data_IF_777703514341
#
_entry.id   IF_777703514341
#
_cell.length_a   1.000
_cell.length_b   1.000
_cell.length_c   1.000
_cell.angle_alpha   90.00
_cell.angle_beta   90.00
_cell.angle_gamma   90.00
#
_symmetry.space_group_name_H-M   'P 1'
#
loop_
_entity.id
_entity.type
_entity.pdbx_description
1 polymer ?
#
# COMPACT_ATOMS: atom_id res chain seq x y z
N UNK A 1 -4.86 4.75 2.77
CA UNK A 1 -5.70 3.80 2.03
C UNK A 1 -5.54 4.38 0.64
N UNK A 2 -5.26 3.21 -0.19
CA UNK A 2 -5.56 3.61 -1.77
C UNK A 2 -6.81 3.09 -1.80
N UNK A 3 -6.79 4.21 -3.19
CA UNK A 3 -8.11 3.83 -4.32
C UNK A 3 -7.72 3.34 -5.77
N UNK A 4 -8.97 2.90 -6.20
CA UNK A 4 -8.15 2.87 -7.77
C UNK A 4 -8.47 3.91 -8.67
N UNK A 5 -7.93 3.97 -10.02
CA UNK A 5 -7.91 5.29 -10.88
C UNK A 5 -9.15 5.63 -11.08
N UNK A 6 -10.05 4.86 -11.34
CA UNK A 6 -11.56 5.05 -11.23
C UNK A 6 -12.37 6.42 -10.39
N UNK A 7 -12.04 6.06 -8.68
CA UNK A 7 -12.05 6.67 -8.09
C UNK A 7 -11.41 7.95 -7.85
N UNK A 8 -10.68 7.95 -8.16
CA UNK A 8 -9.75 9.01 -8.17
C UNK A 8 -9.90 9.90 -9.10
N UNK A 9 -10.76 9.46 -10.23
CA UNK A 9 -11.04 10.29 -11.54
C UNK A 9 -12.77 10.84 -10.90
N UNK A 10 -13.16 10.07 -10.25
CA UNK A 10 -14.53 10.77 -10.10
C UNK A 10 -14.16 11.69 -9.03
N UNK A 11 -13.25 11.46 -7.92
CA UNK A 11 -12.84 12.32 -7.46
C UNK A 11 -12.32 13.75 -7.68
N UNK A 12 -11.67 13.81 -8.65
CA UNK A 12 -11.02 14.90 -9.91
C UNK A 12 -12.09 15.60 -10.46
N UNK A 13 -13.11 14.98 -11.03
CA UNK A 13 -14.44 15.58 -11.20
C UNK A 13 -15.10 16.48 -10.54
N UNK A 14 -15.57 15.59 -9.34
CA UNK A 14 -16.23 17.06 -8.66
C UNK A 14 -15.53 18.06 -8.10
N UNK A 15 -13.82 18.16 -8.22
CA UNK A 15 -13.31 19.01 -7.73
C UNK A 15 -12.83 20.19 -9.19
N UNK A 16 -13.67 20.06 -9.87
CA UNK A 16 -13.34 20.35 -11.70
C UNK A 16 -11.78 20.04 -12.00
N UNK A 17 -11.13 19.07 -11.88
CA UNK A 17 -10.13 18.52 -12.71
C UNK A 17 -10.40 17.62 -13.99
N UNK A 18 -10.25 18.14 -14.92
CA UNK A 18 -10.60 17.46 -16.42
C UNK A 18 -10.38 16.39 -16.39
N UNK A 19 -11.07 14.96 -16.38
CA UNK A 19 -10.94 13.87 -16.58
C UNK A 19 -11.60 13.08 -18.09
N UNK A 20 -11.35 12.29 -18.65
CA UNK A 20 -12.01 11.72 -19.33
C UNK A 20 -13.18 10.89 -19.13
N UNK A 21 -14.14 11.42 -20.13
CA UNK A 21 -15.29 10.35 -19.55
C UNK A 21 -14.96 8.86 -20.21
N UNK A 22 -15.71 7.88 -18.62
CA UNK A 22 -15.37 6.41 -18.89
C UNK A 22 -16.28 5.73 -17.64
N UNK A 23 -16.03 4.81 -18.55
CA UNK A 23 -17.06 3.41 -17.82
C UNK A 23 -16.11 2.57 -17.08
N UNK A 24 -16.84 1.88 -15.70
CA UNK A 24 -16.16 0.61 -15.37
C UNK A 24 -16.76 -0.36 -16.09
N UNK A 25 -16.22 -1.70 -15.74
CA UNK A 25 -16.82 -3.21 -16.36
C UNK A 25 -15.67 -3.97 -15.65
N UNK A 26 -16.74 -5.29 -15.15
CA UNK A 26 -16.19 -5.94 -14.58
C UNK A 26 -16.56 -7.22 -15.09
N UNK A 27 -17.25 -7.54 -16.46
CA UNK A 27 -17.18 -8.85 -16.83
C UNK A 27 -16.72 -8.33 -18.44
N UNK A 28 -16.65 -9.47 -19.45
CA UNK A 28 -16.03 -8.91 -20.27
C UNK A 28 -17.63 -8.37 -21.71
N UNK A 29 -18.62 -8.63 -21.44
CA UNK A 29 -19.76 -8.03 -22.28
C UNK A 29 -19.90 -6.84 -21.57
N UNK A 30 -20.02 -5.95 -20.10
CA UNK A 30 -19.90 -5.20 -19.63
C UNK A 30 -18.99 -4.42 -20.32
N UNK A 31 -18.02 -4.69 -20.61
CA UNK A 31 -16.50 -4.12 -21.33
C UNK A 31 -16.66 -3.79 -22.64
N UNK A 32 -17.20 -4.65 -23.60
CA UNK A 32 -17.68 -4.51 -25.01
C UNK A 32 -19.10 -3.09 -24.71
N UNK A 33 -20.35 -3.45 -24.19
CA UNK A 33 -20.93 -2.19 -23.93
C UNK A 33 -20.73 -1.13 -23.48
N UNK A 34 -19.60 -0.72 -22.00
CA UNK A 34 -19.05 0.48 -21.72
C UNK A 34 -17.61 0.61 -23.04
N UNK A 35 -17.32 -0.06 -23.66
CA UNK A 35 -16.43 0.37 -24.83
C UNK A 35 -17.28 1.04 -26.24
N UNK A 36 -18.39 0.75 -26.47
CA UNK A 36 -19.24 0.72 -27.22
C UNK A 36 -19.83 2.45 -27.00
N UNK A 37 -19.93 2.52 -25.76
CA UNK A 37 -20.79 3.94 -25.12
C UNK A 37 -19.76 5.20 -24.78
N UNK A 38 -18.63 4.56 -25.25
CA UNK A 38 -17.34 5.95 -24.55
C UNK A 38 -16.56 5.59 -26.44
N UNK A 39 -17.19 4.65 -27.44
CA UNK A 39 -16.55 5.17 -28.83
C UNK A 39 -16.65 6.07 -29.30
N UNK A 40 -15.53 7.21 -30.00
CA UNK A 40 -16.01 8.11 -30.83
C UNK A 40 -15.09 7.66 -32.28
N UNK A 41 -15.89 7.79 -33.03
CA UNK A 41 -15.19 7.94 -34.57
C UNK A 41 -14.19 8.54 -34.62
N UNK A 42 -12.80 8.07 -34.74
CA UNK A 42 -11.46 9.21 -34.58
C UNK A 42 -10.42 9.03 -33.38
N UNK A 43 -11.31 8.62 -32.30
CA UNK A 43 -10.23 8.47 -30.89
C UNK A 43 -9.98 6.94 -30.92
N UNK A 44 -9.26 6.28 -29.93
CA UNK A 44 -8.29 5.71 -29.12
C UNK A 44 -9.37 5.48 -28.18
N UNK A 45 -9.72 3.94 -27.56
CA UNK A 45 -10.44 3.52 -26.32
C UNK A 45 -8.98 3.11 -25.81
N UNK A 46 -8.64 3.55 -24.33
CA UNK A 46 -8.03 3.09 -23.25
C UNK A 46 -8.84 2.26 -22.53
N UNK A 47 -8.19 1.14 -22.50
CA UNK A 47 -8.98 -0.17 -21.39
C UNK A 47 -7.66 -0.22 -20.18
N UNK A 48 -8.04 -0.08 -19.20
CA UNK A 48 -6.92 -0.51 -18.01
C UNK A 48 -7.21 -0.73 -16.60
N UNK A 49 -6.80 -2.04 -16.61
CA UNK A 49 -7.23 -2.72 -14.96
C UNK A 49 -7.08 -1.91 -14.04
N UNK A 50 -7.86 -2.37 -13.23
CA UNK A 50 -7.90 -1.35 -12.04
C UNK A 50 -7.36 -2.25 -11.14
N UNK A 51 -6.36 -1.82 -10.41
CA UNK A 51 -5.25 -2.42 -9.27
C UNK A 51 -4.54 -1.17 -8.34
N UNK A 52 -4.57 -1.43 -6.95
CA UNK A 52 -3.54 -0.74 -6.14
C UNK A 52 -2.17 -0.87 -6.51
N UNK A 53 -1.77 -0.35 -7.58
CA UNK A 53 -0.17 -0.51 -8.07
C UNK A 53 0.15 0.72 -9.23
N UNK A 54 0.92 1.21 -9.17
CA UNK A 54 1.84 1.50 -10.35
C UNK A 54 2.30 0.93 -11.19
N UNK A 55 2.95 1.23 -12.56
CA UNK A 55 3.61 0.72 -13.72
C UNK A 55 2.83 -0.42 -14.49
N UNK A 56 1.23 -0.79 -14.56
CA UNK A 56 0.35 -1.18 -14.97
C UNK A 56 0.62 -1.37 -16.34
N UNK A 57 0.95 -0.38 -16.64
CA UNK A 57 1.43 -0.81 -18.57
C UNK A 57 2.49 -1.50 -18.77
N UNK A 58 3.70 -1.34 -17.96
CA UNK A 58 4.72 -1.89 -17.96
C UNK A 58 4.20 -3.89 -17.98
N UNK A 59 3.19 -3.73 -16.70
CA UNK A 59 2.93 -5.48 -16.70
C UNK A 59 1.37 -5.46 -17.66
N UNK A 60 1.36 -5.07 -18.82
CA UNK A 60 0.74 -5.18 -19.88
C UNK A 60 -1.36 -4.81 -19.47
N UNK A 61 -1.41 -4.34 -18.13
CA UNK A 61 -2.53 -3.87 -17.67
C UNK A 61 -2.81 -2.60 -18.36
N UNK A 62 -2.63 -2.18 -19.24
CA UNK A 62 -3.39 -1.21 -20.36
C UNK A 62 -3.04 -1.24 -21.66
N UNK A 63 -4.71 -1.11 -22.01
CA UNK A 63 -4.44 -1.56 -23.65
C UNK A 63 -4.88 -0.30 -24.22
N UNK A 64 -4.52 0.09 -25.25
CA UNK A 64 -4.78 0.99 -26.31
C UNK A 64 -5.58 0.37 -27.31
N UNK A 65 -6.61 0.22 -27.63
CA UNK A 65 -7.72 -0.05 -28.16
C UNK A 65 -7.99 0.50 -29.39
N UNK A 66 -8.69 -0.10 -30.84
CA UNK A 66 -8.91 1.14 -32.00
C UNK A 66 -10.50 0.40 -32.21
N UNK A 67 -11.44 -0.51 -31.56
CA UNK A 67 -12.63 -1.07 -31.58
C UNK A 67 -12.89 -1.59 -30.12
N UNK A 68 -14.69 -1.51 -30.51
CA UNK A 68 -14.97 -2.39 -29.03
C UNK A 68 -14.87 -4.26 -28.44
N UNK A 69 -14.55 -4.42 -29.55
CA UNK A 69 -13.73 -5.82 -29.81
C UNK A 69 -12.31 -5.86 -29.20
N UNK A 70 -11.63 -5.16 -29.43
CA UNK A 70 -10.30 -5.18 -29.04
C UNK A 70 -10.10 -5.12 -27.43
N UNK A 71 -11.31 -4.54 -26.86
CA UNK A 71 -11.12 -3.85 -25.57
C UNK A 71 -11.87 -5.40 -24.55
N UNK A 72 -12.81 -5.85 -25.65
CA UNK A 72 -13.87 -7.81 -24.73
C UNK A 72 -12.67 -8.50 -25.01
N UNK A 73 -11.34 -8.53 -26.03
CA UNK A 73 -10.43 -10.00 -26.13
C UNK A 73 -9.61 -9.39 -24.71
N UNK A 74 -9.06 -8.16 -24.66
CA UNK A 74 -8.82 -7.63 -23.58
C UNK A 74 -9.05 -7.79 -22.22
N UNK A 75 -10.39 -7.96 -21.65
CA UNK A 75 -11.45 -7.68 -20.86
C UNK A 75 -11.48 -9.62 -20.39
N UNK A 76 -11.25 -10.25 -21.32
CA UNK A 76 -10.78 -12.24 -21.19
C UNK A 76 -10.11 -12.57 -20.74
N UNK A 77 -9.11 -11.62 -21.13
CA UNK A 77 -7.38 -11.85 -20.99
C UNK A 77 -7.10 -11.68 -19.51
N UNK A 78 -7.75 -10.37 -18.97
CA UNK A 78 -7.30 -9.99 -17.96
C UNK A 78 -7.96 -10.38 -16.54
N UNK A 79 -9.49 -10.09 -16.48
CA UNK A 79 -10.40 -10.48 -15.94
C UNK A 79 -9.90 -11.64 -14.77
N UNK A 80 -10.35 -11.74 -13.52
CA UNK A 80 -10.14 -12.72 -12.64
C UNK A 80 -8.38 -12.90 -12.41
N UNK A 81 -7.75 -12.45 -13.11
CA UNK A 81 -6.06 -12.57 -12.97
C UNK A 81 -5.69 -11.82 -12.40
N UNK A 82 -4.10 -11.89 -11.96
CA UNK A 82 -3.46 -11.18 -11.13
C UNK A 82 -2.21 -10.44 -12.22
N UNK A 83 -2.48 -9.27 -12.36
CA UNK A 83 -1.59 -7.94 -12.63
C UNK A 83 -0.19 -8.36 -11.96
N UNK A 84 1.13 -8.29 -12.10
CA UNK A 84 2.13 -8.69 -11.78
C UNK A 84 2.67 -6.87 -12.89
N UNK A 85 3.24 -5.97 -11.69
CA UNK A 85 3.83 -4.50 -12.32
C UNK A 85 4.93 -4.83 -11.39
N UNK A 86 5.84 -3.81 -11.70
CA UNK A 86 7.09 -3.51 -10.76
C UNK A 86 7.06 -3.23 -9.20
N UNK A 87 5.92 -3.21 -8.54
CA UNK A 87 5.09 -2.21 -7.39
C UNK A 87 4.39 -3.60 -6.60
N UNK A 88 4.18 -4.52 -7.49
CA UNK A 88 3.61 -5.70 -6.51
C UNK A 88 3.62 -7.11 -6.13
N UNK A 89 5.08 -7.12 -6.37
CA UNK A 89 5.72 -8.40 -6.24
C UNK A 89 5.67 -9.09 -7.12
N UNK A 90 5.60 -11.01 -7.33
CA UNK A 90 5.37 -11.87 -8.03
C UNK A 90 4.33 -12.25 -8.15
N UNK A 91 3.89 -12.70 -6.94
CA UNK A 91 1.61 -12.68 -6.55
C UNK A 91 1.44 -11.57 -7.44
N UNK A 92 1.38 -10.36 -7.85
CA UNK A 92 0.38 -9.39 -8.81
C UNK A 92 -0.65 -9.22 -7.61
N UNK A 93 -1.62 -8.25 -8.16
CA UNK A 93 -2.95 -7.55 -7.59
C UNK A 93 -4.67 -8.30 -8.38
N UNK A 94 -4.95 -8.59 -7.97
CA UNK A 94 -6.33 -9.34 -8.45
C UNK A 94 -6.61 -8.22 -9.40
N UNK A 95 -7.60 -8.36 -10.50
CA UNK A 95 -8.00 -7.60 -11.61
C UNK A 95 -9.64 -8.18 -11.84
N UNK A 96 -10.56 -7.11 -10.42
CA UNK A 96 -11.88 -7.27 -10.51
C UNK A 96 -13.29 -6.41 -11.95
N UNK A 97 -11.86 -5.05 -11.97
CA UNK A 97 -13.10 -4.51 -13.00
C UNK A 97 -11.90 -3.92 -13.82
N UNK A 98 -11.88 -3.45 -14.79
CA UNK A 98 -11.78 -2.42 -15.89
C UNK A 98 -11.94 -1.38 -16.36
N UNK A 99 -11.10 0.15 -16.19
CA UNK A 99 -12.09 1.32 -16.96
C UNK A 99 -11.51 1.48 -17.78
N UNK A 100 -12.56 2.42 -18.95
CA UNK A 100 -11.99 2.03 -20.26
C UNK A 100 -12.56 4.05 -20.16
N UNK A 101 -12.22 3.90 -21.21
CA UNK A 101 -12.50 5.77 -21.16
C UNK A 101 -11.75 6.20 -22.88
N UNK A 102 -12.29 7.01 -23.49
CA UNK A 102 -11.78 7.45 -25.17
C UNK A 102 -11.34 8.64 -24.98
N UNK A 103 -10.17 8.91 -25.76
CA UNK A 103 -9.18 9.91 -25.80
C UNK A 103 -8.44 10.08 -26.71
N UNK A 104 -8.50 11.36 -27.27
CA UNK A 104 -7.73 12.41 -28.75
C UNK A 104 -6.13 11.88 -28.15
N UNK A 105 -5.29 11.74 -29.25
CA UNK A 105 -3.83 11.78 -29.20
C UNK A 105 -3.61 13.19 -28.29
N UNK A 106 -2.38 12.38 -27.54
CA UNK A 106 -1.52 13.77 -26.72
C UNK A 106 -0.58 14.19 -27.60
N UNK A 107 -0.10 15.71 -27.18
CA UNK A 107 0.35 16.40 -27.08
C UNK A 107 1.76 16.68 -26.53
N UNK A 108 1.30 16.77 -25.56
CA UNK A 108 2.55 16.65 -24.31
C UNK A 108 1.92 16.37 -23.09
N UNK A 109 3.14 16.00 -22.28
CA UNK A 109 2.43 14.90 -21.03
C UNK A 109 3.67 16.19 -19.82
N UNK A 110 3.09 15.98 -18.77
CA UNK A 110 3.57 16.36 -17.42
C UNK A 110 3.37 15.19 -16.13
N UNK A 111 4.34 15.52 -15.25
CA UNK A 111 4.29 14.62 -14.02
C UNK A 111 3.42 15.85 -13.34
N UNK A 112 2.38 15.55 -12.32
CA UNK A 112 2.33 16.26 -11.10
C UNK A 112 1.93 14.95 -10.18
N UNK A 113 2.21 15.73 -8.43
CA UNK A 113 2.52 15.29 -7.70
C UNK A 113 1.83 16.07 -5.97
N UNK A 114 1.29 15.75 -5.10
CA UNK A 114 1.38 16.67 -3.68
C UNK A 114 1.58 15.32 -2.89
N UNK A 115 2.57 16.24 -1.82
CA UNK A 115 3.06 15.23 -0.50
C UNK A 115 3.11 15.56 0.36
N UNK A 116 2.75 15.54 1.40
CA UNK A 116 3.67 15.95 2.89
C UNK A 116 5.03 15.27 2.62
N UNK A 117 5.97 16.54 2.91
CA UNK A 117 7.25 16.96 2.80
C UNK A 117 7.59 17.23 4.30
N UNK A 118 8.44 15.63 5.17
CA UNK A 118 8.69 15.29 5.95
C UNK A 118 9.78 16.60 7.08
N UNK A 119 10.31 16.97 5.78
CA UNK A 119 11.57 17.49 6.32
C UNK A 119 11.51 19.56 6.43
N UNK A 120 10.11 19.86 5.43
CA UNK A 120 10.06 21.31 6.13
C UNK A 120 8.52 21.30 6.58
N UNK A 121 8.09 19.76 6.87
CA UNK A 121 6.38 19.82 7.12
C UNK A 121 5.40 20.74 6.70
N UNK A 122 5.36 20.62 5.04
CA UNK A 122 4.96 21.47 4.43
C UNK A 122 3.78 20.84 3.21
N UNK A 123 2.96 20.83 3.07
CA UNK A 123 2.51 20.22 1.86
C UNK A 123 3.58 21.09 0.22
N UNK A 124 3.71 19.70 -0.32
CA UNK A 124 4.60 19.88 -1.91
C UNK A 124 4.24 19.57 -3.00
N UNK A 125 3.89 21.22 -3.69
CA UNK A 125 3.35 20.32 -5.43
C UNK A 125 4.89 19.75 -5.66
N UNK A 126 5.13 19.00 -6.43
CA UNK A 126 5.97 18.56 -7.11
C UNK A 126 5.21 18.41 -8.75
N UNK A 127 6.10 19.25 -9.66
CA UNK A 127 5.88 19.11 -10.92
C UNK A 127 6.58 18.74 -12.32
N UNK A 128 6.38 18.15 -13.21
CA UNK A 128 7.68 17.90 -14.10
C UNK A 128 7.28 18.04 -15.59
N UNK A 129 8.05 18.51 -16.55
CA UNK A 129 7.49 18.30 -18.23
C UNK A 129 7.80 17.09 -18.86
N UNK A 130 8.39 16.12 -17.71
CA UNK A 130 9.04 14.94 -18.00
C UNK A 130 7.32 14.46 -17.84
N UNK A 131 6.36 13.84 -18.02
CA UNK A 131 5.24 12.99 -17.76
C UNK A 131 5.25 11.63 -18.83
N UNK A 132 4.81 11.40 -17.80
CA UNK A 132 4.90 9.64 -18.67
C UNK A 132 5.69 8.73 -18.34
N UNK A 133 6.73 9.29 -17.57
CA UNK A 133 8.18 8.42 -16.80
C UNK A 133 8.15 8.26 -15.56
N UNK A 134 9.02 7.57 -14.70
CA UNK A 134 9.20 7.21 -13.23
C UNK A 134 9.74 8.54 -13.05
N UNK A 135 9.25 8.93 -12.04
CA UNK A 135 9.29 10.41 -11.28
C UNK A 135 10.57 10.18 -10.91
N UNK A 136 10.67 9.36 -9.90
CA UNK A 136 12.40 8.60 -9.10
C UNK A 136 13.13 8.62 -9.86
N UNK A 137 13.01 8.30 -10.52
CA UNK A 137 13.95 7.91 -12.05
C UNK A 137 14.35 9.47 -12.59
N UNK A 138 13.54 10.02 -12.92
CA UNK A 138 13.85 11.70 -13.34
C UNK A 138 14.19 12.20 -12.03
N UNK A 139 13.96 12.60 -10.85
CA UNK A 139 14.56 12.93 -10.32
C UNK A 139 16.17 12.71 -9.54
N UNK A 140 16.74 11.46 -9.96
CA UNK A 140 17.60 11.04 -10.14
C UNK A 140 18.62 11.26 -10.82
N UNK A 141 18.16 11.45 -12.21
CA UNK A 141 19.05 11.95 -13.51
C UNK A 141 18.66 12.99 -14.23
N UNK A 142 17.16 13.63 -13.66
CA UNK A 142 17.27 15.16 -14.58
C UNK A 142 16.70 16.01 -13.06
N UNK A 143 17.18 15.72 -12.00
CA UNK A 143 16.76 16.58 -11.19
C UNK A 143 16.24 18.69 -11.79
N UNK A 144 16.69 18.87 -12.27
CA UNK A 144 16.42 19.93 -13.18
C UNK A 144 15.10 20.08 -13.75
N UNK A 145 14.83 19.10 -14.13
CA UNK A 145 13.64 18.82 -14.71
C UNK A 145 11.90 18.74 -13.32
N UNK A 146 12.54 18.82 -12.50
CA UNK A 146 11.61 18.73 -11.20
C UNK A 146 11.58 19.99 -10.67
N UNK A 147 10.65 20.34 -10.54
CA UNK A 147 10.06 21.73 -10.01
C UNK A 147 9.15 21.78 -8.79
N UNK A 148 9.74 21.82 -7.54
CA UNK A 148 8.99 21.77 -5.98
C UNK A 148 8.50 23.15 -5.98
N UNK A 149 7.02 22.97 -5.15
CA UNK A 149 6.61 24.54 -4.47
C UNK A 149 6.14 23.80 -3.21
N UNK A 150 6.47 24.39 -1.96
CA UNK A 150 5.70 24.33 -0.73
C UNK A 150 4.77 25.03 -0.42
N UNK A 151 3.81 24.64 0.01
CA UNK A 151 2.24 25.88 0.48
C UNK A 151 1.68 25.51 1.54
N UNK A 152 1.34 25.99 2.71
CA UNK A 152 0.75 26.02 3.72
C UNK A 152 -0.83 24.97 3.92
N UNK A 153 -1.05 24.03 3.97
CA UNK A 153 -2.20 23.09 4.15
C UNK A 153 -2.91 24.76 5.14
N UNK A 154 -3.29 25.58 5.62
CA UNK A 154 -4.03 26.54 6.16
C UNK A 154 -4.29 27.51 5.20
N UNK A 155 -3.64 27.69 4.24
CA UNK A 155 -4.17 28.33 3.19
C UNK A 155 -4.11 28.42 1.81
N UNK A 156 -3.68 26.80 1.56
CA UNK A 156 -3.51 26.13 0.23
C UNK A 156 -2.67 27.16 -0.71
N UNK A 157 -3.07 26.17 -1.97
CA UNK A 157 -1.79 26.97 -2.96
C UNK A 157 -2.21 28.18 -3.53
N UNK A 158 -1.66 29.59 -3.61
CA UNK A 158 -1.90 30.66 -4.11
C UNK A 158 -1.92 30.07 -5.26
N UNK A 159 -3.06 31.26 -6.22
CA UNK A 159 -2.93 31.19 -7.50
C UNK A 159 -1.75 31.73 -7.84
N UNK A 160 -1.39 32.89 -7.68
CA UNK A 160 0.25 33.39 -8.16
C UNK A 160 0.95 32.28 -8.12
N UNK A 161 0.90 31.45 -6.80
CA UNK A 161 2.52 30.23 -6.92
C UNK A 161 2.12 29.59 -7.92
N UNK A 162 0.69 29.15 -8.14
CA UNK A 162 0.32 27.96 -9.23
C UNK A 162 0.57 28.21 -11.18
N UNK A 163 0.37 29.66 -11.31
CA UNK A 163 1.04 30.22 -12.07
C UNK A 163 2.34 29.95 -12.04
N UNK A 164 3.27 30.29 -11.45
CA UNK A 164 5.04 31.09 -11.48
C UNK A 164 5.69 28.93 -11.40
N UNK A 165 4.29 28.42 -11.10
CA UNK A 165 5.29 26.60 -11.35
C UNK A 165 4.38 25.79 -12.96
N UNK A 166 3.35 26.55 -13.35
CA UNK A 166 3.03 26.61 -14.93
C UNK A 166 4.05 27.00 -15.89
N UNK A 167 4.30 28.40 -15.69
CA UNK A 167 5.35 28.88 -16.01
C UNK A 167 6.89 28.23 -16.13
N UNK A 168 7.28 27.25 -15.38
CA UNK A 168 8.22 26.26 -15.17
C UNK A 168 8.28 25.38 -16.38
N UNK A 169 6.77 24.36 -16.58
CA UNK A 169 6.68 23.59 -17.23
C UNK A 169 6.85 23.92 -19.04
N UNK A 170 5.85 24.66 -19.31
CA UNK A 170 5.28 25.31 -20.71
C UNK A 170 5.49 26.67 -20.54
N UNK A 171 5.65 27.42 -21.88
CA UNK A 171 6.05 28.85 -22.58
C UNK A 171 4.37 29.53 -22.44
N UNK A 172 3.60 28.75 -22.98
CA UNK A 172 2.40 28.95 -23.68
C UNK A 172 2.00 29.67 -22.42
N UNK A 173 0.70 30.24 -22.01
CA UNK A 173 0.33 31.23 -20.86
C UNK A 173 -0.97 30.51 -21.08
N UNK A 174 -1.73 29.93 -22.30
CA UNK A 174 -2.97 29.25 -21.80
C UNK A 174 -2.79 27.81 -21.47
N UNK A 175 -1.94 27.49 -21.31
CA UNK A 175 -1.75 26.09 -20.79
C UNK A 175 -1.02 26.16 -18.92
N UNK A 176 -0.66 27.63 -18.87
CA UNK A 176 0.01 27.65 -17.75
C UNK A 176 -0.99 28.08 -17.02
N UNK A 177 -2.33 28.52 -16.89
CA UNK A 177 -3.50 28.94 -15.93
C UNK A 177 -4.45 27.63 -16.25
N UNK A 178 -4.42 26.89 -16.87
CA UNK A 178 -5.26 25.44 -17.05
C UNK A 178 -3.92 24.41 -15.73
N UNK A 179 -3.05 24.71 -15.93
CA UNK A 179 -1.90 23.71 -15.14
C UNK A 179 -2.47 24.47 -13.77
N UNK A 180 -2.31 25.65 -13.62
CA UNK A 180 -2.67 26.03 -12.67
C UNK A 180 -4.00 26.01 -11.62
N UNK A 181 -5.06 25.74 -12.48
CA UNK A 181 -6.46 25.90 -11.95
C UNK A 181 -6.44 24.27 -11.55
N UNK A 182 -5.69 23.54 -12.17
CA UNK A 182 -5.58 21.76 -11.62
C UNK A 182 -4.44 21.99 -10.61
N UNK A 183 -3.65 22.44 -10.73
CA UNK A 183 -3.02 22.56 -9.08
C UNK A 183 -3.59 22.95 -7.74
N UNK A 184 -4.32 24.34 -8.05
CA UNK A 184 -4.98 25.01 -6.88
C UNK A 184 -5.93 23.91 -6.82
N UNK A 185 -6.92 23.19 -7.59
CA UNK A 185 -7.89 21.55 -7.21
C UNK A 185 -7.21 21.12 -6.77
N UNK A 186 -5.81 20.05 -7.22
CA UNK A 186 -5.40 19.35 -5.99
C UNK A 186 -4.96 19.90 -5.11
N UNK A 187 -4.40 20.85 -4.63
CA UNK A 187 -4.20 21.44 -3.22
C UNK A 187 -5.59 21.42 -2.18
N UNK A 188 -6.84 21.69 -2.93
CA UNK A 188 -7.86 21.62 -2.35
C UNK A 188 -8.36 20.15 -2.12
N UNK A 189 -7.91 19.26 -2.85
CA UNK A 189 -8.32 17.49 -2.92
C UNK A 189 -7.50 17.87 -1.56
N UNK A 190 -6.04 17.75 -1.46
CA UNK A 190 -5.08 17.50 -0.73
C UNK A 190 -5.28 17.81 0.89
N UNK A 191 -6.10 18.65 0.98
CA UNK A 191 -6.12 19.57 2.51
C UNK A 191 -7.91 18.42 2.59
N UNK A 192 -8.87 18.78 2.18
CA UNK A 192 -10.15 18.60 2.49
C UNK A 192 -10.59 16.99 2.35
N UNK A 193 -9.84 16.55 1.92
CA UNK A 193 -9.76 14.57 2.13
C UNK A 193 -8.78 14.14 2.92
N UNK A 194 -7.60 14.80 3.85
CA UNK A 194 -6.82 14.57 4.32
C UNK A 194 -5.94 12.87 3.72
N UNK A 195 -5.33 13.90 2.22
CA UNK A 195 -4.60 12.75 1.67
C UNK A 195 -3.15 12.68 1.73
N UNK A 196 -2.30 11.95 1.38
CA UNK A 196 -1.41 11.87 2.01
C UNK A 196 -0.55 11.68 0.73
N UNK A 197 -0.83 11.38 -0.68
CA UNK A 197 0.03 11.66 -1.71
C UNK A 197 -1.23 11.47 -2.74
N UNK A 198 -1.12 12.35 -3.80
CA UNK A 198 -1.67 12.64 -5.08
C UNK A 198 -0.71 12.65 -6.28
N UNK A 199 -0.90 11.71 -6.78
CA UNK A 199 0.14 11.94 -8.23
C UNK A 199 -1.17 11.70 -9.55
N UNK A 200 -0.98 12.23 -10.59
CA UNK A 200 -1.17 12.48 -12.02
C UNK A 200 -0.26 12.00 -12.72
N UNK A 201 -0.10 10.56 -13.87
CA UNK A 201 0.84 10.62 -14.55
C UNK A 201 0.60 9.91 -15.89
N UNK A 202 0.09 10.30 -16.87
CA UNK A 202 0.61 11.69 -17.25
C UNK A 202 -0.38 12.54 -17.04
N UNK A 203 -0.70 13.93 -16.57
CA UNK A 203 -1.27 15.01 -16.65
C UNK A 203 -0.96 15.60 -18.55
N UNK A 204 -1.91 15.22 -19.68
CA UNK A 204 -1.32 15.73 -20.82
C UNK A 204 -2.35 16.68 -21.29
N UNK A 205 -1.74 17.15 -22.29
CA UNK A 205 -2.44 18.51 -23.39
C UNK A 205 -2.80 17.57 -24.39
N UNK A 206 -4.56 17.28 -24.83
CA UNK A 206 -4.59 16.88 -25.84
C UNK A 206 -4.40 17.36 -27.21
N UNK A 207 -4.93 16.95 -28.24
CA UNK A 207 -4.81 16.72 -29.62
C UNK A 207 -5.54 18.54 -29.58
N UNK A 208 -6.66 18.14 -29.01
CA UNK A 208 -7.80 19.28 -29.01
C UNK A 208 -7.66 20.32 -28.31
N UNK A 209 -6.18 20.52 -27.39
CA UNK A 209 -5.91 21.69 -26.14
C UNK A 209 -6.46 21.49 -25.16
N UNK A 210 -7.17 20.46 -24.55
CA UNK A 210 -7.64 20.55 -23.23
C UNK A 210 -6.66 19.64 -22.35
N UNK A 211 -6.32 20.15 -21.43
CA UNK A 211 -5.63 19.29 -20.52
C UNK A 211 -6.47 18.04 -19.73
N UNK A 212 -6.06 17.32 -19.41
CA UNK A 212 -6.39 16.15 -19.02
C UNK A 212 -5.99 15.46 -17.70
N UNK A 213 -6.48 14.81 -17.06
CA UNK A 213 -5.84 14.12 -16.21
C UNK A 213 -6.04 12.24 -16.65
N UNK A 214 -4.92 11.98 -17.18
CA UNK A 214 -4.68 10.69 -17.99
C UNK A 214 -5.07 9.77 -16.87
N UNK A 215 -4.27 9.03 -15.93
CA UNK A 215 -3.92 8.74 -14.81
C UNK A 215 -3.82 9.25 -13.53
N UNK A 216 -4.38 8.64 -12.80
CA UNK A 216 -4.49 9.39 -11.32
C UNK A 216 -4.27 8.03 -10.12
N UNK A 217 -3.26 8.57 -9.41
CA UNK A 217 -3.41 7.77 -7.62
C UNK A 217 -3.68 8.51 -6.45
N UNK A 218 -4.15 8.09 -5.65
CA UNK A 218 -4.64 8.65 -4.48
C UNK A 218 -4.04 7.55 -3.15
N UNK A 219 -3.63 8.33 -2.34
CA UNK A 219 -3.55 7.58 -1.16
C UNK A 219 -4.10 8.53 0.06
N UNK A 220 -5.08 7.62 0.99
CA UNK A 220 -5.63 8.84 2.17
C UNK A 220 -5.00 8.57 3.45
N UNK A 221 -4.97 9.48 4.13
CA UNK A 221 -3.83 9.23 5.47
C UNK A 221 -5.13 8.19 6.29
N UNK A 222 -5.03 6.80 6.58
CA UNK A 222 -5.63 5.98 7.40
C UNK A 222 -6.16 6.75 8.18
N UNK A 223 -5.36 7.34 9.25
CA UNK A 223 -5.57 8.02 10.52
C UNK A 223 -6.83 9.23 10.24
N UNK A 224 -7.23 9.23 9.17
CA UNK A 224 -8.26 10.41 9.27
C UNK A 224 -9.46 9.86 8.64
N UNK A 225 -9.36 8.69 7.95
CA UNK A 225 -10.73 8.04 7.92
C UNK A 225 -12.31 8.10 8.13
N UNK A 226 -11.75 8.18 9.76
CA UNK A 226 -12.91 8.33 10.69
C UNK A 226 -14.11 9.35 10.56
N UNK A 227 -13.45 9.82 9.78
CA UNK A 227 -14.02 11.83 9.70
C UNK A 227 -14.71 11.74 7.95
N UNK A 228 -14.50 10.38 7.30
CA UNK A 228 -14.29 10.54 5.99
C UNK A 228 -15.41 9.28 5.39
N UNK A 229 -16.71 9.19 5.89
CA UNK A 229 -17.30 8.45 5.51
C UNK A 229 -16.91 7.84 4.00
N UNK A 230 -17.47 8.87 3.15
CA UNK A 230 -17.48 8.59 1.83
C UNK A 230 -16.07 7.99 1.36
N UNK A 231 -15.43 8.20 1.81
CA UNK A 231 -13.98 7.92 1.28
C UNK A 231 -13.90 6.52 1.80
N UNK A 232 -13.92 6.18 3.09
CA UNK A 232 -14.08 4.60 4.02
C UNK A 232 -14.92 3.38 2.78
N UNK A 233 -15.64 4.20 2.09
CA UNK A 233 -16.51 2.88 1.17
C UNK A 233 -15.84 2.47 0.19
N UNK A 234 -14.79 3.22 -0.29
CA UNK A 234 -13.71 3.29 -1.34
C UNK A 234 -13.15 2.11 -1.36
N UNK A 235 -12.79 1.68 0.41
CA UNK A 235 -11.61 0.28 0.42
C UNK A 235 -12.34 -0.70 -0.35
N UNK A 236 -11.15 -1.07 -1.32
CA UNK A 236 -10.82 -2.82 -1.43
C UNK A 236 -10.16 -3.74 -1.21
N UNK A 237 -10.84 -4.58 -0.21
CA UNK A 237 -9.71 -5.49 0.56
C UNK A 237 -9.01 -6.44 0.05
N UNK A 238 -9.98 -6.45 -1.28
CA UNK A 238 -8.84 -7.81 -2.47
C UNK A 238 -7.48 -7.09 -2.62
N UNK A 239 -7.03 -5.94 -2.97
CA UNK A 239 -5.96 -5.28 -3.09
C UNK A 239 -4.82 -5.72 -2.16
N UNK A 240 -5.07 -5.68 -0.59
CA UNK A 240 -4.79 -6.01 0.38
C UNK A 240 -4.23 -7.40 0.25
N UNK A 241 -2.94 -7.12 1.37
CA UNK A 241 -2.58 -8.69 1.93
C UNK A 241 -3.47 -9.75 2.52
N UNK A 242 -4.41 -10.54 2.56
CA UNK A 242 -5.25 -11.10 3.89
C UNK A 242 -4.90 -11.20 4.94
N UNK A 243 -3.92 -11.19 5.28
CA UNK A 243 -2.96 -11.19 6.83
C UNK A 243 -3.11 -10.15 7.02
N UNK A 244 -2.83 -9.03 6.07
CA UNK A 244 -2.50 -7.31 6.80
C UNK A 244 -4.45 -7.16 7.32
N UNK A 245 -5.16 -7.62 6.37
CA UNK A 245 -6.80 -7.24 6.65
C UNK A 245 -7.11 -8.17 7.87
N UNK A 246 -6.68 -8.88 7.80
CA UNK A 246 -7.41 -10.13 9.18
C UNK A 246 -6.59 -9.55 10.16
N UNK A 247 -5.01 -8.83 10.48
CA UNK A 247 -4.72 -8.05 11.16
C UNK A 247 -5.27 -6.94 11.92
N UNK A 248 -5.66 -6.02 10.65
CA UNK A 248 -6.65 -4.86 11.18
C UNK A 248 -7.56 -4.75 11.72
N UNK A 249 -8.20 -5.60 12.16
CA UNK A 249 -9.95 -6.58 12.61
C UNK A 249 -9.33 -6.55 14.23
N UNK A 250 -7.69 -6.74 14.45
CA UNK A 250 -7.39 -7.06 15.68
C UNK A 250 -6.71 -6.02 16.48
N UNK A 251 -6.68 -4.60 15.43
CA UNK A 251 -5.75 -3.49 16.23
C UNK A 251 -4.41 -3.80 15.88
N UNK A 252 -4.01 -4.71 15.29
CA UNK A 252 -2.65 -5.58 14.70
C UNK A 252 -1.73 -4.77 13.59
N UNK A 253 -0.54 -4.24 13.96
CA UNK A 253 0.16 -3.78 12.55
C UNK A 253 0.79 -5.11 12.46
N UNK A 254 0.44 -5.51 11.35
CA UNK A 254 1.17 -6.60 10.30
C UNK A 254 1.58 -6.21 8.93
N UNK A 255 2.70 -6.59 7.81
CA UNK A 255 3.31 -7.00 7.05
C UNK A 255 4.17 -8.15 6.86
N UNK A 256 3.39 -8.55 5.75
CA UNK A 256 4.34 -9.83 5.25
C UNK A 256 5.51 -9.79 4.17
N UNK A 257 6.62 -10.56 4.83
CA UNK A 257 7.75 -10.42 3.98
C UNK A 257 7.97 -11.59 3.72
N UNK A 258 9.38 -12.21 2.83
CA UNK A 258 9.36 -13.13 2.27
C UNK A 258 10.71 -14.60 3.04
N UNK A 259 10.55 -14.08 4.34
CA UNK A 259 11.55 -14.94 4.85
C UNK A 259 10.91 -16.14 6.03
N UNK A 260 11.39 -16.89 6.78
CA UNK A 260 10.74 -18.12 7.74
C UNK A 260 10.75 -17.97 9.08
N UNK A 261 11.00 -16.77 9.73
CA UNK A 261 11.06 -16.46 10.90
C UNK A 261 10.15 -15.69 11.50
N UNK A 262 8.62 -15.95 11.65
CA UNK A 262 7.78 -15.29 12.23
C UNK A 262 8.01 -14.70 13.42
N UNK A 263 7.72 -13.36 13.50
CA UNK A 263 8.29 -12.55 14.38
C UNK A 263 6.55 -12.04 15.19
N UNK A 264 6.73 -12.10 16.88
CA UNK A 264 5.64 -11.18 17.32
C UNK A 264 6.01 -10.34 18.30
N UNK A 265 5.76 -9.18 18.83
CA UNK A 265 6.57 -8.11 18.94
C UNK A 265 5.76 -6.66 19.53
N UNK A 266 5.81 -6.20 20.75
CA UNK A 266 5.08 -4.84 21.25
C UNK A 266 6.09 -3.78 20.94
N UNK A 267 5.60 -2.99 20.05
CA UNK A 267 6.08 -1.58 19.67
C UNK A 267 6.60 -1.74 18.33
N UNK A 268 6.29 -0.83 17.55
CA UNK A 268 6.84 -0.83 15.95
C UNK A 268 8.85 -0.54 15.98
N UNK A 269 9.71 0.04 17.03
CA UNK A 269 10.35 -0.11 16.99
C UNK A 269 11.66 -1.07 17.01
N UNK A 270 10.61 -1.88 17.95
CA UNK A 270 11.61 -3.17 18.64
C UNK A 270 11.14 -4.18 17.65
N UNK A 271 9.99 -4.14 17.00
CA UNK A 271 9.67 -4.72 16.04
C UNK A 271 10.73 -4.90 14.75
N UNK A 272 10.71 -3.81 14.23
CA UNK A 272 11.87 -3.19 13.54
C UNK A 272 13.51 -3.50 13.40
N UNK A 273 13.84 -3.71 15.24
CA UNK A 273 15.14 -3.89 15.57
C UNK A 273 14.92 -5.51 16.01
N UNK A 274 13.77 -6.21 16.19
CA UNK A 274 13.91 -7.97 16.03
C UNK A 274 13.84 -8.53 14.54
N UNK A 275 13.31 -7.77 13.27
CA UNK A 275 13.87 -8.21 11.67
C UNK A 275 15.16 -7.93 11.49
N UNK A 276 15.59 -7.00 11.79
CA UNK A 276 17.11 -6.60 11.91
C UNK A 276 18.05 -7.74 12.46
N UNK A 277 17.84 -7.88 13.98
CA UNK A 277 19.07 -8.33 14.60
C UNK A 277 18.78 -10.16 13.68
N UNK A 278 17.51 -10.83 13.43
CA UNK A 278 17.35 -11.91 12.60
C UNK A 278 17.92 -11.66 11.59
N UNK A 279 18.00 -10.92 10.47
CA UNK A 279 18.55 -10.99 9.05
C UNK A 279 20.03 -11.17 9.61
N UNK A 280 20.46 -10.18 10.66
CA UNK A 280 22.07 -9.92 11.45
C UNK A 280 22.38 -11.35 11.34
N UNK A 281 21.88 -12.23 12.05
CA UNK A 281 22.39 -13.53 12.62
C UNK A 281 22.24 -14.34 11.73
N UNK A 282 21.86 -14.24 9.88
CA UNK A 282 21.65 -14.97 9.12
C UNK A 282 20.59 -15.56 8.35
N UNK A 283 19.44 -15.13 9.10
CA UNK A 283 18.02 -15.43 8.51
C UNK A 283 17.27 -14.86 8.11
N UNK A 284 16.05 -15.19 7.38
CA UNK A 284 15.33 -13.81 6.77
C UNK A 284 13.79 -13.53 7.62
N UNK A 285 13.53 -12.49 8.17
CA UNK A 285 11.90 -12.58 9.11
C UNK A 285 10.91 -13.08 8.02
N UNK A 286 9.56 -13.40 8.24
CA UNK A 286 8.75 -13.68 7.67
C UNK A 286 7.34 -12.44 7.42
N UNK A 287 8.00 -11.59 8.54
CA UNK A 287 6.84 -10.48 8.80
C UNK A 287 7.16 -9.78 9.63
N UNK A 288 6.89 -8.34 9.87
CA UNK A 288 6.46 -7.16 10.84
C UNK A 288 5.48 -7.60 11.27
N UNK A 289 5.51 -7.70 12.49
CA UNK A 289 4.17 -7.81 13.57
C UNK A 289 4.52 -7.03 15.26
N UNK A 290 3.66 -5.89 15.08
CA UNK A 290 3.41 -5.20 16.40
C UNK A 290 2.10 -5.59 16.78
N UNK A 291 1.91 -5.67 18.42
CA UNK A 291 0.76 -6.41 18.70
C UNK A 291 0.66 -4.97 19.75
N UNK A 292 1.47 -3.84 19.70
CA UNK A 292 1.01 -2.49 20.62
C UNK A 292 1.22 -3.23 22.53
N UNK A 293 1.20 -1.94 23.45
CA UNK A 293 1.53 -1.66 24.26
C UNK A 293 1.23 -2.60 25.37
N UNK A 294 -0.35 -3.08 24.39
CA UNK A 294 -1.40 -3.91 25.94
C UNK A 294 -1.74 -5.16 24.92
N UNK A 295 -0.66 -6.15 24.91
CA UNK A 295 -1.06 -7.00 24.42
C UNK A 295 -2.07 -7.83 24.99
N UNK A 296 -3.41 -7.87 24.86
CA UNK A 296 -4.48 -8.71 25.40
C UNK A 296 -4.36 -10.33 24.56
N UNK A 297 -4.79 -11.54 25.37
CA UNK A 297 -4.92 -13.03 25.13
C UNK A 297 -5.43 -12.85 23.93
N UNK A 298 -6.79 -12.38 23.35
CA UNK A 298 -7.38 -11.98 22.29
C UNK A 298 -6.03 -11.67 21.07
N UNK A 299 -5.38 -10.54 21.30
CA UNK A 299 -4.69 -10.14 20.10
C UNK A 299 -3.17 -11.00 19.93
N UNK A 300 -2.94 -11.32 20.79
CA UNK A 300 -1.69 -12.75 21.14
C UNK A 300 -2.30 -14.30 19.63
N UNK A 301 -3.97 -14.51 20.23
CA UNK A 301 -3.90 -15.69 19.33
C UNK A 301 -4.43 -15.18 18.28
N UNK A 302 -4.99 -13.49 17.76
CA UNK A 302 -4.87 -13.38 16.30
C UNK A 302 -3.68 -13.43 15.66
N UNK A 303 -2.26 -12.97 16.56
CA UNK A 303 -1.14 -13.17 15.90
C UNK A 303 -0.35 -14.38 15.40
N UNK A 304 -0.92 -15.18 16.35
CA UNK A 304 -0.63 -17.14 16.07
C UNK A 304 -1.23 -17.49 14.69
N UNK A 305 -3.09 -17.18 14.36
CA UNK A 305 -3.44 -17.60 14.09
C UNK A 305 -3.02 -16.83 12.27
N UNK A 306 -2.72 -15.62 12.26
CA UNK A 306 -2.06 -14.90 11.10
C UNK A 306 -0.75 -15.50 11.16
N UNK A 307 0.08 -15.70 11.77
CA UNK A 307 1.22 -15.97 11.24
C UNK A 307 1.87 -17.39 11.19
N UNK A 308 0.55 -18.43 11.45
CA UNK A 308 0.87 -19.76 10.91
C UNK A 308 -0.30 -19.98 9.76
N UNK A 309 -0.77 -18.71 9.20
CA UNK A 309 -1.02 -19.03 7.68
C UNK A 309 -0.75 -19.21 6.90
N UNK A 310 1.10 -18.28 6.85
CA UNK A 310 1.54 -18.15 6.32
C UNK A 310 2.82 -19.38 6.28
N UNK A 311 2.46 -20.51 5.11
CA UNK A 311 3.15 -21.61 5.08
C UNK A 311 4.92 -21.56 5.29
N UNK A 312 5.57 -20.78 4.98
CA UNK A 312 6.97 -20.07 4.88
C UNK A 312 7.35 -19.72 6.22
N UNK A 313 6.37 -19.65 6.98
CA UNK A 313 6.77 -19.92 8.61
C UNK A 313 7.17 -20.89 9.17
N UNK A 314 8.30 -21.51 9.93
CA UNK A 314 9.18 -22.29 9.88
C UNK A 314 9.92 -22.39 11.78
N UNK A 315 9.87 -21.34 12.02
CA UNK A 315 10.21 -20.89 13.47
C UNK A 315 9.87 -19.38 13.66
N UNK A 316 9.37 -19.18 14.89
CA UNK A 316 8.79 -17.99 15.72
C UNK A 316 9.59 -17.02 16.86
N UNK A 317 9.83 -16.16 16.71
CA UNK A 317 10.32 -15.62 17.65
C UNK A 317 9.33 -14.71 18.15
N UNK A 318 9.31 -14.51 20.02
CA UNK A 318 8.36 -14.03 20.51
C UNK A 318 9.03 -13.21 21.57
N UNK A 319 9.66 -11.87 21.19
CA UNK A 319 10.09 -10.62 22.00
C UNK A 319 9.07 -9.75 22.53
N UNK A 320 8.80 -9.65 23.79
CA UNK A 320 8.51 -8.83 24.45
C UNK A 320 9.06 -8.32 25.57
N UNK A 321 8.57 -6.35 25.04
CA UNK A 321 9.33 -5.82 27.07
C UNK A 321 8.15 -5.75 27.52
N UNK A 322 7.83 -5.99 28.22
CA UNK A 322 6.81 -5.63 29.50
C UNK A 322 7.43 -4.52 30.00
N UNK A 323 6.72 -3.25 29.58
CA UNK A 323 6.66 -2.06 30.83
C UNK A 323 5.69 -2.02 31.21
N UNK A 324 4.64 -1.70 30.98
CA UNK A 324 2.89 -1.83 31.60
C UNK A 324 2.43 -2.83 31.75
N UNK A 325 2.74 -4.28 30.68
CA UNK A 325 2.08 -5.49 31.49
C UNK A 325 3.15 -6.37 31.60
N UNK A 326 2.42 -7.24 32.54
CA UNK A 326 3.45 -7.94 33.71
C UNK A 326 3.40 -9.58 32.33
N UNK A 327 4.73 -9.87 32.39
CA UNK A 327 5.16 -10.64 31.46
C UNK A 327 4.70 -12.39 32.53
N UNK A 328 4.14 -12.69 33.11
CA UNK A 328 3.75 -13.85 34.07
C UNK A 328 1.88 -13.95 33.72
N UNK A 329 1.35 -12.63 33.18
CA UNK A 329 0.09 -12.57 32.89
C UNK A 329 0.15 -12.85 31.08
N UNK A 330 1.08 -12.31 30.52
CA UNK A 330 1.39 -12.58 28.73
C UNK A 330 1.67 -13.90 28.93
N UNK A 331 2.40 -14.09 29.77
CA UNK A 331 3.42 -15.67 29.69
C UNK A 331 2.11 -17.43 29.39
N UNK A 332 0.94 -16.68 30.36
CA UNK A 332 -0.57 -17.27 30.76
C UNK A 332 -1.43 -17.06 29.27
N UNK A 333 -1.48 -16.11 29.04
CA UNK A 333 -2.36 -15.55 27.42
C UNK A 333 -1.69 -16.08 26.29
N UNK A 334 -0.28 -16.32 25.95
CA UNK A 334 0.38 -17.28 25.92
C UNK A 334 -0.57 -18.61 24.97
N UNK A 335 -0.25 -19.55 26.49
CA UNK A 335 -0.39 -20.97 26.48
C UNK A 335 -1.98 -20.57 26.60
N UNK A 336 -2.87 -19.76 26.84
CA UNK A 336 -4.32 -19.87 26.23
C UNK A 336 -4.60 -19.51 24.82
N UNK A 337 -3.74 -18.74 24.46
CA UNK A 337 -4.12 -18.51 22.63
C UNK A 337 -3.75 -19.51 22.27
N UNK A 338 -2.83 -20.08 22.54
CA UNK A 338 -2.70 -21.30 21.48
C UNK A 338 -2.86 -22.58 22.41
N UNK A 339 -4.04 -22.75 22.88
CA UNK A 339 -5.11 -23.86 23.36
C UNK A 339 -6.81 -23.30 22.48
N UNK A 340 -6.77 -22.18 21.99
CA UNK A 340 -7.87 -21.65 21.38
C UNK A 340 -7.76 -21.84 19.82
N UNK A 341 -6.29 -22.47 18.64
CA UNK A 341 -5.85 -23.24 17.89
C UNK A 341 -6.65 -23.96 16.90
N UNK A 342 -7.27 -24.05 16.04
CA UNK A 342 -7.95 -25.18 15.53
C UNK A 342 -6.93 -26.34 15.08
N UNK A 343 -7.79 -26.89 15.30
CA UNK A 343 -6.60 -28.64 15.31
C UNK A 343 -5.27 -28.63 14.15
N UNK A 344 -5.44 -28.13 13.03
CA UNK A 344 -4.45 -27.94 11.98
C UNK A 344 -3.31 -27.19 12.34
N UNK A 345 -4.17 -25.95 12.67
CA UNK A 345 -3.06 -25.09 12.94
C UNK A 345 -2.05 -25.11 14.43
N UNK A 346 -2.60 -26.03 15.41
CA UNK A 346 -2.34 -26.49 16.62
C UNK A 346 -1.16 -27.83 16.40
N UNK A 347 -1.39 -28.34 15.52
CA UNK A 347 -0.68 -29.64 14.98
C UNK A 347 1.03 -28.64 14.17
N UNK A 348 0.86 -27.51 13.71
CA UNK A 348 1.28 -26.90 12.58
C UNK A 348 2.60 -25.98 13.57
N UNK A 349 2.00 -25.88 15.29
CA UNK A 349 2.80 -24.94 16.03
C UNK A 349 3.34 -25.88 17.00
N UNK A 350 2.56 -27.34 17.18
CA UNK A 350 3.44 -28.41 17.92
C UNK A 350 5.13 -28.73 17.27
N UNK A 351 5.20 -28.56 15.97
CA UNK A 351 6.42 -28.52 14.87
C UNK A 351 6.99 -27.22 14.91
N UNK A 352 7.11 -26.60 15.28
CA UNK A 352 7.29 -24.98 14.97
C UNK A 352 8.37 -24.79 16.21
N UNK A 353 9.10 -24.46 16.48
CA UNK A 353 9.88 -24.35 17.45
C UNK A 353 9.69 -22.48 17.61
N UNK A 354 9.33 -22.15 19.38
CA UNK A 354 9.61 -20.62 19.36
C UNK A 354 10.31 -20.64 20.59
N UNK A 355 10.71 -19.53 20.13
CA UNK A 355 11.89 -19.00 20.87
C UNK A 355 11.38 -17.46 21.24
N UNK A 356 11.25 -17.37 22.84
CA UNK A 356 10.47 -16.36 23.41
C UNK A 356 11.27 -15.85 24.41
N UNK A 357 11.56 -14.25 24.39
CA UNK A 357 12.47 -13.43 24.71
C UNK A 357 11.35 -12.37 25.45
N UNK A 358 11.32 -13.03 27.27
CA UNK A 358 10.63 -11.63 27.91
C UNK A 358 11.26 -10.93 28.96
N UNK A 359 11.23 -9.62 28.81
CA UNK A 359 11.95 -8.55 29.63
C UNK A 359 11.03 -7.64 30.64
N UNK A 360 11.36 -7.30 31.76
CA UNK A 360 10.51 -6.24 32.77
C UNK A 360 9.67 -7.08 33.51
N UNK A 361 8.22 -6.35 33.81
CA UNK A 361 7.79 -7.08 35.50
C UNK A 361 7.94 -8.72 35.07
N UNK A 362 7.96 -9.22 35.78
CA UNK A 362 7.84 -10.72 36.49
C UNK A 362 8.22 -11.65 35.14
N UNK A 363 9.51 -11.17 34.72
CA UNK A 363 9.97 -11.77 33.69
C UNK A 363 10.27 -12.96 34.12
N UNK A 364 10.98 -13.12 35.05
CA UNK A 364 11.73 -14.35 35.38
C UNK A 364 10.23 -16.04 35.87
N UNK A 365 9.17 -14.85 36.36
CA UNK A 365 8.18 -16.10 36.60
C UNK A 365 7.43 -16.45 34.87
N UNK A 366 7.32 -15.37 34.38
CA UNK A 366 6.73 -15.40 32.94
C UNK A 366 7.61 -16.68 32.55
N UNK A 367 9.34 -17.02 32.21
CA UNK A 367 9.46 -17.81 31.79
C UNK A 367 9.61 -19.10 32.19
N UNK A 368 9.31 -19.15 33.71
CA UNK A 368 9.29 -20.32 34.62
C UNK A 368 7.86 -21.00 33.67
N UNK A 369 6.82 -19.92 33.94
CA UNK A 369 5.12 -20.39 33.47
C UNK A 369 5.47 -21.03 31.98
N UNK A 370 6.45 -20.51 30.87
CA UNK A 370 6.67 -20.89 29.55
C UNK A 370 7.16 -21.96 29.54
N UNK A 371 8.66 -22.16 30.57
CA UNK A 371 9.25 -23.28 30.47
C UNK A 371 8.51 -24.62 30.85
N UNK A 372 7.24 -24.54 31.83
CA UNK A 372 6.47 -25.60 31.78
C UNK A 372 5.18 -26.06 30.66
N UNK A 373 5.57 -25.76 29.91
CA UNK A 373 4.59 -25.90 28.68
C UNK A 373 4.99 -27.27 27.91
N UNK A 374 4.03 -27.62 27.19
CA UNK A 374 4.02 -29.00 26.11
C UNK A 374 4.59 -28.81 25.06
N UNK A 375 5.28 -27.11 24.73
CA UNK A 375 5.45 -26.67 23.34
C UNK A 375 6.76 -26.70 23.11
N UNK A 376 7.31 -26.93 21.73
CA UNK A 376 8.51 -26.64 21.72
C UNK A 376 8.87 -25.12 21.98
N UNK A 377 9.08 -25.02 23.09
CA UNK A 377 9.55 -23.65 23.18
C UNK A 377 10.85 -23.51 24.01
N UNK A 378 11.64 -22.59 23.63
CA UNK A 378 12.97 -21.58 24.20
C UNK A 378 12.99 -20.64 24.98
N UNK A 379 13.13 -20.35 26.16
CA UNK A 379 13.15 -19.21 26.69
C UNK A 379 14.27 -18.29 27.35
N UNK A 380 14.63 -17.30 26.71
CA UNK A 380 15.87 -16.46 26.82
C UNK A 380 15.72 -15.12 27.60
N UNK A 381 16.86 -14.19 27.91
CA UNK A 381 16.61 -12.85 28.57
C UNK A 381 17.51 -12.00 27.80
N UNK A 382 18.36 -12.38 26.98
CA UNK A 382 19.01 -11.73 26.26
C UNK A 382 18.57 -11.80 24.46
N UNK A 383 18.60 -10.44 23.93
CA UNK A 383 18.11 -10.08 23.09
C UNK A 383 19.01 -11.06 21.54
N UNK A 384 20.03 -10.77 22.02
CA UNK A 384 21.06 -11.36 20.88
C UNK A 384 21.22 -12.78 20.73
N UNK A 385 20.69 -13.77 21.90
CA UNK A 385 20.71 -14.70 22.38
C UNK A 385 19.48 -15.25 21.75
N UNK A 386 18.53 -14.77 21.81
CA UNK A 386 16.86 -15.08 20.96
C UNK A 386 17.48 -15.01 19.93
N UNK A 387 17.78 -14.56 18.94
CA UNK A 387 18.37 -14.16 17.24
C UNK A 387 18.78 -15.49 16.95
N UNK A 388 20.06 -15.36 17.76
CA UNK A 388 20.80 -16.63 17.37
C UNK A 388 19.89 -17.96 17.66
N UNK A 389 19.23 -18.32 18.92
CA UNK A 389 18.39 -19.32 18.95
C UNK A 389 17.70 -19.77 18.34
N UNK A 390 16.95 -18.92 17.55
CA UNK A 390 15.64 -18.90 16.73
C UNK A 390 16.08 -19.39 15.09
N UNK A 391 17.38 -18.92 15.37
CA UNK A 391 18.42 -19.00 13.63
C UNK A 391 18.70 -20.31 13.97
N UNK A 392 19.19 -21.09 14.86
CA UNK A 392 19.86 -22.48 15.29
C UNK A 392 18.58 -23.18 15.46
N UNK A 393 17.47 -22.95 15.83
CA UNK A 393 15.94 -23.77 15.89
C UNK A 393 15.45 -23.84 14.59
N UNK A 394 15.54 -23.07 13.43
CA UNK A 394 15.41 -22.47 12.25
C UNK A 394 16.04 -23.71 11.39
N UNK A 395 17.33 -24.04 11.54
CA UNK A 395 18.38 -25.09 11.04
C UNK A 395 18.64 -26.09 11.25
N UNK A 396 17.90 -26.69 12.45
CA UNK A 396 16.92 -28.01 12.66
C UNK A 396 16.18 -28.43 11.82
N UNK A 397 14.97 -27.35 11.91
CA UNK A 397 13.82 -27.89 11.19
C UNK A 397 13.88 -27.80 9.55
N UNK A 398 14.90 -27.30 8.98
CA UNK A 398 15.16 -27.66 7.61
C UNK A 398 15.81 -29.09 7.33
#
# INVERSE_FOLDING_TARGET
MNIHEYQAKDIFKQYGIPVASGRLAKNPDEAYAAAKAVFTPGQIIAAKAQVHAGGRGKGGGIKIAKTPEDVKAFAEKMLGKNLVTPQTGPEGKPIHSIWMESSLGLKKEFYVGIVLDRGTCQACLIASSAGGMDIEEVAAHHPEKMVRHFFSIQTGLAKADALKVGAKLIEDEKYQKQLADVFIALSKIFIELDVSLIEINPLAIMDDGKLLAIDAKINFDDNALFRHPEIAIMYDPSQDDTRETEAKKFDLSYVGLDGEIGCVVNGAGLAMATMDIIKYEGAEPANFLDVGGGASQEKVAAAFNILLSDKRVKAILINIFGGIMRCDVLAKGILQAVETLSPDRRAQLDRTPIVVRLEGTNAKEGREILAKSNLKLFSVSDFKEAAKKVVEELKKVK
#
